data_IF_882217247930
#
_entry.id   IF_882217247930
#
_cell.length_a   1.000
_cell.length_b   1.000
_cell.length_c   1.000
_cell.angle_alpha   90.00
_cell.angle_beta   90.00
_cell.angle_gamma   90.00
#
_symmetry.space_group_name_H-M   'P 1'
#
loop_
_entity.id
_entity.type
_entity.pdbx_description
1 polymer ?
#
# COMPACT_ATOMS: atom_id res chain seq x y z
N UNK A 1 -23.56 -4.97 27.76
CA UNK A 1 -22.41 -5.20 26.44
C UNK A 1 -23.16 -6.38 25.28
N UNK A 2 -23.85 -5.80 24.57
CA UNK A 2 -24.78 -6.60 23.55
C UNK A 2 -24.45 -7.21 22.61
N UNK A 3 -24.46 -8.27 22.28
CA UNK A 3 -23.67 -9.37 21.92
C UNK A 3 -23.50 -9.01 19.86
N UNK A 4 -22.35 -9.05 19.38
CA UNK A 4 -22.71 -9.10 18.05
C UNK A 4 -24.08 -10.29 17.61
N UNK A 5 -25.07 -9.61 16.18
CA UNK A 5 -25.41 -10.82 15.91
C UNK A 5 -24.53 -12.09 14.92
N UNK A 6 -24.37 -13.00 15.66
CA UNK A 6 -24.21 -14.16 15.14
C UNK A 6 -24.60 -14.18 13.57
N UNK A 7 -24.06 -13.80 12.32
CA UNK A 7 -24.50 -14.25 11.14
C UNK A 7 -24.20 -16.09 11.27
N UNK A 8 -25.28 -16.79 11.29
CA UNK A 8 -24.97 -18.10 11.30
C UNK A 8 -24.52 -17.91 9.77
N UNK A 9 -23.48 -18.54 9.56
CA UNK A 9 -22.98 -19.42 7.97
C UNK A 9 -23.44 -20.41 8.16
N UNK A 10 -25.14 -20.39 7.75
CA UNK A 10 -25.26 -22.01 7.43
C UNK A 10 -24.32 -22.55 5.67
N UNK A 11 -23.55 -22.81 6.14
CA UNK A 11 -22.74 -23.93 5.47
C UNK A 11 -23.85 -24.28 4.11
N UNK A 12 -24.04 -23.12 3.15
CA UNK A 12 -24.43 -23.34 1.72
C UNK A 12 -23.60 -24.48 1.10
N UNK A 13 -24.57 -25.75 1.06
CA UNK A 13 -23.77 -26.36 0.16
C UNK A 13 -22.52 -26.59 -1.04
N UNK A 14 -21.89 -26.82 -0.73
CA UNK A 14 -20.11 -26.30 -1.07
C UNK A 14 -20.72 -26.45 -2.87
N UNK A 15 -21.16 -25.33 -3.31
CA UNK A 15 -21.28 -24.27 -4.61
C UNK A 15 -19.84 -23.92 -5.51
N UNK A 16 -19.46 -25.20 -6.18
CA UNK A 16 -18.48 -24.67 -6.73
C UNK A 16 -17.46 -23.34 -7.01
N UNK A 17 -17.25 -22.57 -6.15
CA UNK A 17 -17.25 -21.18 -6.31
C UNK A 17 -16.47 -20.91 -8.28
N UNK A 18 -17.58 -19.83 -8.79
CA UNK A 18 -17.47 -19.37 -9.98
C UNK A 18 -16.02 -19.13 -10.08
N UNK A 19 -15.45 -19.49 -11.06
CA UNK A 19 -13.95 -18.92 -11.82
C UNK A 19 -13.76 -17.13 -11.62
N UNK A 20 -15.05 -16.45 -11.56
CA UNK A 20 -15.68 -15.09 -12.06
C UNK A 20 -15.52 -14.84 -10.28
N UNK A 21 -16.10 -14.96 -9.61
CA UNK A 21 -15.95 -14.62 -8.15
C UNK A 21 -14.30 -15.63 -7.22
N UNK A 22 -13.36 -16.29 -7.66
CA UNK A 22 -12.27 -16.05 -6.93
C UNK A 22 -11.52 -14.90 -7.95
N UNK A 23 -11.59 -14.33 -8.92
CA UNK A 23 -10.97 -13.64 -9.59
C UNK A 23 -11.73 -12.29 -8.79
N UNK A 24 -12.53 -11.92 -9.03
CA UNK A 24 -13.30 -10.88 -7.98
C UNK A 24 -13.08 -10.63 -6.32
N UNK A 25 -12.82 -12.12 -5.78
CA UNK A 25 -12.11 -11.52 -4.44
C UNK A 25 -10.74 -11.50 -4.66
N UNK A 26 -9.82 -11.56 -5.29
CA UNK A 26 -8.38 -11.50 -5.37
C UNK A 26 -8.42 -10.11 -5.46
N UNK A 27 -9.13 -9.79 -6.86
CA UNK A 27 -9.14 -8.18 -6.75
C UNK A 27 -9.26 -7.12 -5.49
N UNK A 28 -10.51 -7.91 -5.01
CA UNK A 28 -11.11 -6.96 -3.96
C UNK A 28 -10.22 -6.76 -2.74
N UNK A 29 -9.29 -7.84 -2.57
CA UNK A 29 -8.21 -8.15 -1.15
C UNK A 29 -7.58 -7.17 -1.43
N UNK A 30 -7.02 -6.94 -3.17
CA UNK A 30 -5.73 -6.17 -3.24
C UNK A 30 -6.24 -4.32 -3.54
N UNK A 31 -7.56 -4.01 -3.83
CA UNK A 31 -8.28 -3.13 -3.31
C UNK A 31 -8.20 -2.56 -2.32
N UNK A 32 -8.48 -3.27 -0.98
CA UNK A 32 -8.71 -3.19 -0.17
C UNK A 32 -7.42 -2.84 0.81
N UNK A 33 -6.41 -3.92 0.78
CA UNK A 33 -5.18 -3.68 1.15
C UNK A 33 -4.35 -2.43 1.06
N UNK A 34 -4.68 -1.79 -0.08
CA UNK A 34 -4.15 -0.64 -0.40
C UNK A 34 -4.86 0.41 -0.33
N UNK A 35 -5.95 -0.06 0.00
CA UNK A 35 -7.42 1.22 0.40
C UNK A 35 -7.78 1.84 -1.12
N UNK A 36 -7.47 0.99 -2.07
CA UNK A 36 -8.01 2.12 -3.66
C UNK A 36 -9.44 2.12 -3.92
N UNK A 37 -9.83 3.02 -4.57
CA UNK A 37 -11.09 2.94 -5.43
C UNK A 37 -10.97 2.21 -6.38
N UNK A 38 -11.77 1.64 -7.23
CA UNK A 38 -11.61 0.66 -8.52
C UNK A 38 -11.38 1.55 -9.50
N UNK A 39 -11.65 2.78 -9.75
CA UNK A 39 -11.41 3.60 -10.58
C UNK A 39 -9.58 4.09 -10.87
N UNK A 40 -9.37 3.77 -9.76
CA UNK A 40 -7.65 3.72 -9.26
C UNK A 40 -7.36 2.75 -9.93
N UNK A 41 -7.72 1.25 -9.23
CA UNK A 41 -6.98 0.10 -9.04
C UNK A 41 -6.84 0.25 -10.78
N UNK A 42 -8.19 0.39 -11.37
CA UNK A 42 -8.28 0.25 -13.29
C UNK A 42 -7.40 1.26 -13.65
N UNK A 43 -6.86 2.15 -13.23
CA UNK A 43 -5.77 3.22 -13.81
C UNK A 43 -4.88 2.30 -13.57
N UNK A 44 -4.39 2.00 -12.25
CA UNK A 44 -2.74 1.40 -12.22
C UNK A 44 -2.90 -0.01 -13.31
N UNK A 45 -4.07 -0.76 -13.30
CA UNK A 45 -3.80 -2.04 -14.09
C UNK A 45 -3.55 -1.26 -15.47
N UNK A 46 -4.20 -0.44 -16.60
CA UNK A 46 -3.94 -0.09 -17.45
C UNK A 46 -2.52 0.27 -17.80
N UNK A 47 -1.92 1.48 -16.56
CA UNK A 47 -0.93 1.73 -16.39
C UNK A 47 0.72 0.53 -16.52
N UNK A 48 0.36 -0.56 -15.88
CA UNK A 48 0.69 -1.82 -15.43
C UNK A 48 0.94 -2.61 -17.13
N UNK A 49 -0.52 -2.69 -17.58
CA UNK A 49 -0.40 -3.41 -19.29
C UNK A 49 0.27 -2.57 -20.12
N UNK A 50 0.72 -1.19 -20.27
CA UNK A 50 1.26 -0.27 -21.34
C UNK A 50 3.17 -0.67 -20.70
N UNK A 51 3.20 -1.34 -19.49
CA UNK A 51 5.03 -1.09 -19.26
C UNK A 51 5.83 -2.41 -19.90
N UNK A 52 6.82 -2.52 -19.77
CA UNK A 52 7.61 -3.82 -20.07
C UNK A 52 7.68 -4.48 -19.23
N UNK A 53 7.15 -5.65 -19.41
CA UNK A 53 7.34 -7.00 -18.56
C UNK A 53 5.82 -7.74 -17.84
N UNK A 54 6.13 -8.37 -16.72
CA UNK A 54 4.84 -8.89 -16.24
C UNK A 54 3.78 -7.72 -15.74
N UNK A 55 2.48 -7.87 -16.30
CA UNK A 55 1.55 -6.54 -15.79
C UNK A 55 1.39 -6.84 -14.45
N UNK A 56 1.50 -7.96 -13.28
CA UNK A 56 1.06 -8.26 -12.56
C UNK A 56 1.73 -8.01 -11.09
N UNK A 57 3.21 -8.06 -11.58
CA UNK A 57 4.58 -7.53 -11.12
C UNK A 57 4.45 -6.46 -11.09
N UNK A 58 4.62 -5.14 -12.14
CA UNK A 58 4.47 -3.97 -12.45
C UNK A 58 3.21 -3.70 -11.62
N UNK A 59 2.29 -3.81 -11.49
CA UNK A 59 0.82 -3.46 -10.69
C UNK A 59 1.43 -3.62 -9.61
N UNK A 60 1.63 -4.74 -8.66
CA UNK A 60 2.16 -4.70 -7.34
C UNK A 60 3.10 -3.65 -7.06
N UNK A 61 4.71 -3.07 -8.28
CA UNK A 61 5.14 -2.53 -7.74
C UNK A 61 4.80 -1.29 -7.68
N UNK A 62 3.73 -0.54 -8.88
CA UNK A 62 2.87 0.47 -8.72
C UNK A 62 2.18 0.88 -7.46
N UNK A 63 1.97 -0.32 -6.99
CA UNK A 63 0.86 -0.02 -5.85
C UNK A 63 1.97 0.30 -4.16
N UNK A 64 2.78 -0.54 -4.36
CA UNK A 64 3.97 -0.62 -3.62
C UNK A 64 4.85 0.60 -3.14
N UNK A 65 5.11 1.44 -4.12
CA UNK A 65 6.10 2.54 -4.77
C UNK A 65 5.13 3.56 -4.32
N UNK A 66 3.93 3.78 -4.15
CA UNK A 66 3.02 4.66 -3.48
C UNK A 66 3.63 5.73 -1.84
N UNK A 67 3.23 6.58 -1.86
CA UNK A 67 3.87 7.56 -0.44
C UNK A 67 3.49 7.11 0.46
N UNK A 68 1.90 6.93 0.08
CA UNK A 68 1.13 6.74 1.80
C UNK A 68 1.58 4.91 2.18
N UNK A 69 1.88 4.02 1.36
CA UNK A 69 2.02 2.55 1.30
C UNK A 69 3.59 2.66 1.75
N UNK A 70 4.60 3.55 1.37
CA UNK A 70 6.15 3.60 2.49
C UNK A 70 5.89 4.35 3.37
N UNK A 71 4.97 5.78 3.16
CA UNK A 71 4.95 5.93 5.04
C UNK A 71 4.74 4.66 5.71
N UNK A 72 3.89 4.25 5.35
CA UNK A 72 3.51 2.79 6.61
C UNK A 72 4.30 1.81 6.41
N UNK A 73 4.90 1.44 5.15
CA UNK A 73 6.41 0.22 5.64
C UNK A 73 7.39 1.31 6.13
N UNK A 74 7.66 2.26 6.08
CA UNK A 74 8.30 2.90 7.14
C UNK A 74 8.01 2.71 8.47
N UNK A 75 7.41 2.51 8.82
CA UNK A 75 6.95 3.02 10.06
C UNK A 75 6.11 3.89 11.04
N UNK A 76 5.98 4.88 9.76
CA UNK A 76 6.28 6.26 10.30
C UNK A 76 4.62 6.90 10.85
N UNK A 77 3.49 5.90 9.87
CA UNK A 77 2.57 5.72 10.60
C UNK A 77 1.77 4.26 10.75
N UNK A 78 0.88 3.79 11.31
CA UNK A 78 0.38 2.38 12.01
C UNK A 78 -0.76 2.01 10.90
N UNK A 79 -0.98 2.55 9.98
CA UNK A 79 -2.21 2.13 8.62
C UNK A 79 -2.05 2.94 7.84
N UNK A 80 -2.29 2.19 6.54
CA UNK A 80 -2.30 3.36 4.82
C UNK A 80 -3.04 4.46 5.24
N UNK A 81 -4.48 4.26 5.80
CA UNK A 81 -5.85 5.43 6.15
C UNK A 81 -4.73 6.42 6.35
N UNK A 82 -3.88 6.31 8.20
CA UNK A 82 -3.38 7.30 8.59
C UNK A 82 -1.80 7.68 8.22
N UNK A 83 -1.53 6.99 7.17
CA UNK A 83 -0.22 7.55 6.40
C UNK A 83 -0.79 8.44 5.41
N UNK A 84 -1.86 8.51 4.86
CA UNK A 84 -2.64 9.60 3.67
C UNK A 84 -3.48 10.40 4.68
N UNK A 85 -3.45 10.38 5.64
CA UNK A 85 -3.99 11.54 6.76
C UNK A 85 -2.88 12.37 6.69
N UNK A 86 -1.23 11.74 7.00
CA UNK A 86 0.08 12.50 7.47
C UNK A 86 -0.01 12.99 5.94
N UNK A 87 0.22 12.97 4.82
CA UNK A 87 0.41 13.49 3.58
C UNK A 87 -0.56 14.47 3.34
N UNK A 88 -1.46 14.15 3.02
CA UNK A 88 -2.54 15.01 3.02
C UNK A 88 -2.60 16.22 3.76
N UNK A 89 -2.29 16.64 5.06
CA UNK A 89 -2.02 17.45 6.09
C UNK A 89 -0.73 18.12 5.50
N UNK A 90 0.32 17.25 4.87
CA UNK A 90 1.24 18.32 4.40
C UNK A 90 2.35 17.95 5.51
N UNK A 91 2.56 16.70 6.43
CA UNK A 91 3.49 16.44 7.51
C UNK A 91 4.20 16.03 6.73
N UNK A 92 4.57 15.43 5.82
CA UNK A 92 5.80 14.29 5.14
C UNK A 92 6.14 15.81 3.68
N UNK A 93 7.54 15.38 4.13
CA UNK A 93 8.51 16.07 2.99
C UNK A 93 8.96 14.89 1.82
N UNK A 94 9.21 14.88 0.73
CA UNK A 94 10.23 14.54 -0.21
C UNK A 94 10.97 15.15 -0.63
N UNK A 95 12.53 14.65 -1.30
CA UNK A 95 13.16 15.82 -1.47
C UNK A 95 13.47 17.33 -0.60
N UNK A 96 12.57 17.16 0.28
CA UNK A 96 12.69 18.82 1.38
C UNK A 96 11.30 19.32 0.56
N UNK A 97 10.87 18.83 -0.39
CA UNK A 97 9.31 19.49 -0.74
C UNK A 97 7.98 18.60 -0.10
N UNK A 98 7.50 19.72 0.48
CA UNK A 98 6.31 19.22 0.94
C UNK A 98 5.39 18.46 -0.11
N UNK A 99 4.77 17.34 0.01
CA UNK A 99 3.90 16.51 -0.72
C UNK A 99 2.72 16.32 -0.03
N UNK A 100 1.37 16.49 -0.79
CA UNK A 100 -0.17 16.60 0.14
C UNK A 100 -0.83 15.62 -1.43
N UNK A 101 -0.41 14.56 -1.84
CA UNK A 101 -0.43 13.69 -2.82
C UNK A 101 -0.21 12.22 -2.27
N UNK A 102 -0.88 11.36 -1.39
CA UNK A 102 -0.73 10.45 -1.51
C UNK A 102 -0.06 9.07 -2.56
N UNK A 103 -0.96 9.20 -3.63
CA UNK A 103 -1.10 8.54 -4.89
C UNK A 103 0.77 9.13 -5.62
N UNK A 104 1.61 9.76 -4.61
CA UNK A 104 2.90 10.37 -5.01
C UNK A 104 3.88 8.81 -5.40
N UNK A 105 3.85 8.68 -6.42
CA UNK A 105 5.27 7.44 -7.32
C UNK A 105 6.82 8.10 -6.51
N UNK A 106 7.07 7.00 -5.24
CA UNK A 106 8.20 7.19 -5.14
C UNK A 106 9.34 6.58 -6.05
N UNK A 107 9.97 7.23 -6.64
CA UNK A 107 11.75 6.86 -6.89
C UNK A 107 12.43 6.51 -6.84
N UNK A 108 13.43 5.54 -6.94
CA UNK A 108 14.84 5.49 -6.32
C UNK A 108 15.28 6.20 -5.63
N UNK A 109 16.27 6.83 -4.47
CA UNK A 109 16.77 7.65 -4.10
C UNK A 109 16.16 8.93 -3.85
N UNK A 110 14.62 8.56 -3.78
CA UNK A 110 13.64 9.75 -3.03
C UNK A 110 13.86 9.46 -1.67
N UNK A 111 14.36 10.66 -0.90
CA UNK A 111 14.56 11.28 0.66
C UNK A 111 13.18 11.57 1.33
N UNK A 112 12.26 10.61 2.33
CA UNK A 112 10.96 10.79 2.83
C UNK A 112 11.27 11.35 4.31
N UNK A 113 10.86 12.56 4.21
CA UNK A 113 11.29 13.11 5.76
C UNK A 113 10.08 13.75 6.53
N UNK A 114 9.93 14.35 7.67
CA UNK A 114 9.25 14.68 8.44
C UNK A 114 8.85 16.00 8.66
N UNK A 115 8.07 16.72 8.23
CA UNK A 115 7.94 18.32 8.61
C UNK A 115 8.46 19.07 9.56
N UNK A 116 9.87 20.04 9.96
CA UNK A 116 9.72 20.03 11.30
C UNK A 116 9.07 21.20 12.39
N UNK A 117 7.67 20.81 12.59
CA UNK A 117 6.64 21.34 13.26
C UNK A 117 6.68 20.08 14.64
N UNK A 118 6.20 20.71 15.92
CA UNK A 118 6.48 19.72 16.78
C UNK A 118 5.81 18.89 17.03
N UNK A 119 4.19 18.95 16.30
CA UNK A 119 3.18 18.35 16.10
C UNK A 119 3.34 17.09 15.68
N UNK A 120 3.93 17.08 14.17
CA UNK A 120 4.38 16.17 13.27
C UNK A 120 5.47 15.24 13.77
N UNK A 121 6.37 15.63 14.14
CA UNK A 121 7.75 14.83 15.12
C UNK A 121 6.98 13.92 15.97
N UNK A 122 5.79 14.55 16.75
CA UNK A 122 5.34 13.67 18.15
C UNK A 122 4.73 12.78 17.46
N UNK A 123 3.57 13.19 16.41
CA UNK A 123 3.11 11.78 15.94
C UNK A 123 3.91 11.18 15.23
N UNK A 124 5.16 11.18 14.66
CA UNK A 124 5.91 10.23 13.73
C UNK A 124 6.73 8.92 15.13
N UNK A 125 7.41 10.16 15.86
CA UNK A 125 8.18 9.44 16.96
C UNK A 125 7.07 8.13 17.85
N UNK A 126 6.32 8.85 18.10
CA UNK A 126 5.12 7.74 18.72
C UNK A 126 4.97 6.56 18.02
N UNK A 127 4.32 6.87 16.58
CA UNK A 127 4.29 5.67 15.65
C UNK A 127 6.10 4.64 15.54
N UNK A 128 7.15 5.20 15.80
CA UNK A 128 8.07 4.26 15.63
C UNK A 128 8.29 3.71 16.82
N UNK A 129 7.82 4.03 18.22
CA UNK A 129 8.18 3.45 18.93
C UNK A 129 7.13 2.52 19.58
N UNK A 130 5.86 2.43 18.82
CA UNK A 130 5.06 0.68 18.66
C UNK A 130 5.61 0.00 17.38
N UNK A 131 5.66 0.50 16.78
CA UNK A 131 6.08 -0.01 15.16
C UNK A 131 7.25 -0.42 15.00
N UNK A 132 8.38 -0.15 16.21
CA UNK A 132 9.72 -0.72 15.75
C UNK A 132 10.00 -2.09 15.63
N UNK A 133 8.94 -2.96 15.84
CA UNK A 133 9.15 -4.85 15.71
C UNK A 133 8.71 -5.06 14.15
N UNK A 134 8.59 -4.05 13.39
CA UNK A 134 7.64 -4.64 11.91
C UNK A 134 9.34 -4.63 11.15
N UNK A 135 9.41 -5.21 10.21
CA UNK A 135 10.93 -5.78 9.30
C UNK A 135 10.33 -4.91 7.97
N UNK A 136 11.74 -3.95 7.82
CA UNK A 136 11.21 -2.65 6.83
C UNK A 136 11.68 -4.16 5.74
N UNK A 137 11.45 -3.43 4.58
CA UNK A 137 11.55 -4.02 3.25
C UNK A 137 12.73 -3.76 2.88
N UNK A 138 13.12 -4.91 2.04
CA UNK A 138 14.96 -4.22 1.70
C UNK A 138 14.95 -3.12 0.74
N UNK A 139 13.81 -2.89 -0.07
CA UNK A 139 14.07 -1.34 -0.42
C UNK A 139 13.66 -0.08 -0.13
N UNK A 140 13.89 -0.39 1.32
CA UNK A 140 13.53 1.18 2.16
C UNK A 140 14.84 0.72 2.77
N UNK A 141 15.42 1.77 3.59
CA UNK A 141 15.83 2.32 4.66
C UNK A 141 15.25 3.49 5.63
N UNK A 142 15.74 2.88 6.84
CA UNK A 142 14.94 4.17 7.62
C UNK A 142 16.05 4.39 8.43
N UNK A 143 16.15 5.42 9.08
CA UNK A 143 16.75 6.56 10.24
C UNK A 143 15.80 6.62 10.98
N UNK A 144 16.21 6.35 11.82
CA UNK A 144 14.78 6.35 13.21
C UNK A 144 15.27 7.51 13.91
N UNK A 145 16.53 8.12 14.32
CA UNK A 145 16.86 9.19 15.13
C UNK A 145 16.52 10.39 13.99
N UNK A 146 16.52 10.33 12.83
CA UNK A 146 16.22 11.60 12.44
C UNK A 146 15.16 11.24 11.46
N UNK A 147 13.80 10.68 11.78
CA UNK A 147 12.75 10.28 10.95
C UNK A 147 13.25 10.26 9.77
N UNK A 148 13.71 9.51 8.96
CA UNK A 148 14.60 9.60 7.57
C UNK A 148 14.43 8.55 6.99
N UNK A 149 13.50 8.18 6.16
CA UNK A 149 13.51 6.83 5.12
C UNK A 149 13.96 7.27 3.72
N UNK A 150 14.96 6.57 3.03
CA UNK A 150 15.09 6.05 1.63
C UNK A 150 14.60 5.25 0.99
N UNK A 151 14.52 5.96 -0.21
CA UNK A 151 13.60 4.66 -1.42
C UNK A 151 15.36 4.07 -1.98
N UNK A 152 15.47 3.17 -1.86
CA UNK A 152 16.44 2.36 -2.21
C UNK A 152 16.72 1.87 -3.68
N UNK A 153 15.86 1.13 -3.47
CA UNK A 153 15.32 0.67 -5.61
C UNK A 153 13.70 0.18 -5.24
N UNK A 154 13.45 -0.30 -6.76
CA UNK A 154 12.18 -0.44 -6.97
C UNK A 154 11.64 -1.51 -6.32
N UNK A 155 10.69 -2.20 -5.91
CA UNK A 155 10.19 -2.92 -5.09
C UNK A 155 10.10 -4.59 -5.60
N UNK A 156 10.88 -5.69 -5.29
CA UNK A 156 11.28 -7.32 -5.25
C UNK A 156 9.57 -7.69 -5.09
N UNK A 157 9.45 -8.91 -5.93
CA UNK A 157 8.02 -9.02 -5.89
C UNK A 157 8.33 -9.93 -4.63
N UNK A 158 9.35 -10.74 -3.66
CA UNK A 158 9.78 -11.08 -2.78
C UNK A 158 9.67 -10.64 -1.50
N UNK A 159 9.75 -9.17 -1.66
CA UNK A 159 9.56 -7.92 -0.82
C UNK A 159 8.38 -7.50 -0.48
N UNK A 160 7.54 -7.93 -0.76
CA UNK A 160 5.83 -7.71 -1.27
C UNK A 160 5.11 -8.66 -0.02
N UNK A 161 5.03 -8.44 1.46
CA UNK A 161 4.49 -9.22 2.22
C UNK A 161 2.75 -9.02 1.62
N UNK A 162 2.75 -9.35 0.88
CA UNK A 162 1.00 -9.75 0.11
C UNK A 162 0.86 -10.92 -0.29
N UNK A 163 0.13 -11.90 0.35
CA UNK A 163 -0.50 -13.18 -0.46
C UNK A 163 -1.58 -12.93 -1.31
N UNK A 164 -1.31 -12.57 -2.56
CA UNK A 164 -2.50 -12.43 -3.76
C UNK A 164 -1.90 -13.20 -4.45
N UNK A 165 -2.72 -13.71 -5.58
CA UNK A 165 -2.40 -13.96 -7.17
C UNK A 165 -3.13 -13.08 -8.12
N UNK A 166 -1.79 -12.31 -8.35
CA UNK A 166 -1.81 -11.00 -9.27
C UNK A 166 -2.37 -11.70 -10.56
N UNK A 167 -2.56 -12.47 -10.88
CA UNK A 167 -2.50 -12.58 -12.26
C UNK A 167 -4.39 -12.71 -12.72
N UNK A 168 -4.92 -13.68 -11.41
CA UNK A 168 -6.35 -13.55 -11.65
C UNK A 168 -7.14 -12.07 -11.37
N UNK A 169 -6.15 -11.01 -10.64
CA UNK A 169 -6.62 -9.43 -10.97
C UNK A 169 -6.45 -9.01 -12.24
N UNK A 170 -5.32 -9.45 -12.75
CA UNK A 170 -4.87 -9.12 -14.48
C UNK A 170 -6.11 -9.68 -15.33
N UNK A 171 -6.25 -10.97 -15.15
CA UNK A 171 -7.41 -11.72 -15.90
C UNK A 171 -8.64 -10.65 -15.57
N UNK A 172 -9.22 -10.60 -14.37
CA UNK A 172 -10.39 -9.94 -14.23
C UNK A 172 -10.37 -9.05 -15.00
N UNK A 173 -9.96 -7.80 -14.95
CA UNK A 173 -9.98 -6.47 -16.21
C UNK A 173 -9.60 -6.94 -17.16
N UNK A 174 -8.81 -7.90 -18.36
CA UNK A 174 -8.71 -8.39 -19.07
C UNK A 174 -10.01 -8.89 -19.97
N UNK A 175 -10.93 -9.47 -19.19
CA UNK A 175 -12.34 -9.68 -19.49
C UNK A 175 -13.28 -8.57 -19.83
N UNK A 176 -13.28 -7.82 -18.74
CA UNK A 176 -13.60 -6.41 -18.80
C UNK A 176 -13.72 -5.49 -19.26
N UNK A 177 -12.74 -5.43 -20.44
CA UNK A 177 -12.17 -4.88 -21.19
C UNK A 177 -12.57 -4.96 -22.85
#
# INVERSE_FOLDING_TARGET
PKLKPDYINESTPNKKVSQYCIRLEEKQKLRFHYGLTEQQLLKYVRIARRAKGSTGLVLLQLLEMRLDNIIFRLGMAPTIPGARQLVNHKHILVNNRAINVPSYRCKPKDIITTRDQPESRARITKNYEIYQKYKIPNHLTLHSLQSLGLVNKIVDRESIDLNINELLVVEYYSRKA
#
